data_IF_331409664319
#
_entry.id   IF_331409664319
#
_cell.length_a   1.000
_cell.length_b   1.000
_cell.length_c   1.000
_cell.angle_alpha   90.00
_cell.angle_beta   90.00
_cell.angle_gamma   90.00
#
_symmetry.space_group_name_H-M   'P 1'
#
loop_
_entity.id
_entity.type
_entity.pdbx_description
1 polymer ?
#
# COMPACT_ATOMS: atom_id res chain seq x y z
N UNK A 1 6.12 -21.88 3.29
CA UNK A 1 5.96 -23.37 3.59
C UNK A 1 5.97 -24.29 2.40
N UNK A 2 6.81 -25.46 2.72
CA UNK A 2 6.73 -26.64 1.73
C UNK A 2 5.30 -27.39 2.28
N UNK A 3 4.26 -28.00 1.33
CA UNK A 3 3.68 -28.58 1.80
C UNK A 3 3.18 -29.78 0.96
N UNK A 4 3.31 -30.71 1.72
CA UNK A 4 3.08 -32.38 0.68
C UNK A 4 1.50 -33.03 0.88
N UNK A 5 0.87 -32.75 1.78
CA UNK A 5 -0.18 -33.04 2.25
C UNK A 5 -1.49 -32.53 1.70
N UNK A 6 -1.47 -30.96 1.76
CA UNK A 6 -3.29 -31.04 1.01
C UNK A 6 -3.14 -30.93 -0.66
N UNK A 7 -2.17 -31.18 -1.25
CA UNK A 7 -2.36 -31.34 -2.75
C UNK A 7 -3.38 -32.46 -2.91
N UNK A 8 -2.90 -34.01 -2.24
CA UNK A 8 -3.80 -35.34 -2.36
C UNK A 8 -4.94 -34.89 -1.92
N UNK A 9 -5.04 -34.16 -0.56
CA UNK A 9 -6.42 -34.18 -0.07
C UNK A 9 -7.56 -33.18 -0.63
N UNK A 10 -6.64 -32.33 -2.07
CA UNK A 10 -8.08 -31.84 -2.68
C UNK A 10 -8.34 -32.42 -4.15
N UNK A 11 -7.41 -33.96 -4.58
CA UNK A 11 -7.17 -34.93 -5.64
C UNK A 11 -6.43 -33.94 -6.71
N UNK A 12 -5.81 -32.66 -6.37
CA UNK A 12 -4.97 -32.02 -7.01
C UNK A 12 -3.68 -33.24 -7.99
N UNK A 13 -3.92 -33.24 -9.14
CA UNK A 13 -2.55 -34.22 -9.96
C UNK A 13 -2.23 -33.28 -11.37
N UNK A 14 -0.90 -34.31 -11.63
CA UNK A 14 -0.11 -33.26 -13.15
C UNK A 14 0.21 -34.73 -13.55
N UNK A 15 0.30 -35.08 -15.48
CA UNK A 15 0.70 -35.80 -15.90
C UNK A 15 2.80 -35.90 -15.51
N UNK A 16 3.40 -36.63 -15.39
CA UNK A 16 4.66 -36.32 -15.62
C UNK A 16 5.04 -37.40 -16.76
N UNK A 17 6.52 -36.78 -17.45
CA UNK A 17 7.03 -37.27 -18.41
C UNK A 17 6.96 -38.82 -18.68
N UNK A 18 7.03 -39.88 -17.87
CA UNK A 18 6.42 -41.42 -17.90
C UNK A 18 5.08 -41.18 -18.36
N UNK A 19 3.95 -40.29 -17.93
CA UNK A 19 2.65 -40.47 -18.12
C UNK A 19 2.06 -41.14 -17.21
N UNK A 20 2.74 -41.51 -15.75
CA UNK A 20 2.09 -41.13 -15.16
C UNK A 20 1.55 -40.16 -13.86
N UNK A 21 0.07 -40.39 -13.08
CA UNK A 21 -0.60 -39.29 -12.51
C UNK A 21 -0.16 -39.05 -11.29
N UNK A 22 0.76 -37.98 -10.84
CA UNK A 22 1.33 -37.51 -9.75
C UNK A 22 1.07 -36.09 -9.02
N UNK A 23 0.88 -36.75 -7.89
CA UNK A 23 0.54 -35.46 -6.66
C UNK A 23 1.50 -34.32 -6.79
N UNK A 24 1.65 -32.95 -6.92
CA UNK A 24 1.97 -32.02 -7.28
C UNK A 24 2.51 -31.56 -5.36
N UNK A 25 3.96 -31.17 -5.82
CA UNK A 25 4.38 -29.87 -4.19
C UNK A 25 3.78 -29.01 -4.36
N UNK A 26 3.35 -28.61 -3.10
CA UNK A 26 2.39 -26.99 -2.74
C UNK A 26 2.95 -26.13 -2.74
N UNK A 27 3.68 -24.75 -2.32
CA UNK A 27 4.19 -24.29 -1.63
C UNK A 27 3.48 -22.62 -1.46
N UNK A 28 3.35 -22.38 -0.20
CA UNK A 28 2.35 -21.60 0.26
C UNK A 28 3.86 -20.42 0.63
N UNK A 29 3.45 -19.25 0.24
CA UNK A 29 4.75 -17.72 0.44
C UNK A 29 3.62 -16.53 1.19
N UNK A 30 3.96 -15.92 1.96
CA UNK A 30 3.21 -14.87 2.41
C UNK A 30 4.53 -13.66 2.60
N UNK A 31 4.73 -12.47 1.74
CA UNK A 31 5.98 -11.83 1.75
C UNK A 31 5.92 -10.96 2.84
N UNK A 32 4.57 -10.09 3.28
CA UNK A 32 4.59 -9.15 4.23
C UNK A 32 3.49 -9.94 5.44
N UNK A 33 2.86 -11.17 5.20
CA UNK A 33 2.16 -11.81 6.05
C UNK A 33 0.48 -10.43 6.08
N UNK A 34 -0.07 -10.57 6.69
CA UNK A 34 -1.12 -9.86 7.09
C UNK A 34 -0.83 -8.69 6.73
N UNK A 35 -1.71 -7.98 5.79
CA UNK A 35 -1.56 -6.33 5.59
C UNK A 35 -1.66 -5.30 7.04
N UNK A 36 -2.74 -5.69 8.45
CA UNK A 36 -3.08 -5.40 9.50
C UNK A 36 -1.78 -4.84 9.85
N UNK A 37 -1.12 -6.40 10.27
CA UNK A 37 -0.06 -6.73 11.00
C UNK A 37 1.33 -5.66 10.02
N UNK A 38 1.36 -5.63 9.39
CA UNK A 38 2.29 -5.08 8.20
C UNK A 38 2.15 -3.72 8.17
N UNK A 39 1.32 -3.20 8.40
CA UNK A 39 1.01 -1.58 8.52
C UNK A 39 1.05 -1.19 9.54
N UNK A 40 0.48 -2.38 11.20
CA UNK A 40 1.53 -1.74 12.25
C UNK A 40 2.84 -2.08 12.69
N UNK A 41 3.21 -2.72 11.92
CA UNK A 41 4.77 -2.98 12.10
C UNK A 41 5.35 -1.81 11.19
N UNK A 42 4.82 -0.93 10.80
CA UNK A 42 5.52 0.32 9.64
C UNK A 42 4.89 1.70 10.23
N UNK A 43 3.83 1.78 11.34
CA UNK A 43 3.35 2.81 12.26
C UNK A 43 4.89 2.79 12.81
N UNK A 44 5.24 1.79 13.36
CA UNK A 44 6.05 1.30 15.04
C UNK A 44 7.35 2.17 14.48
N UNK A 45 8.24 1.38 13.35
CA UNK A 45 9.13 0.93 12.60
C UNK A 45 9.29 2.99 12.08
N UNK A 46 8.49 3.19 11.85
CA UNK A 46 8.46 4.88 11.20
C UNK A 46 8.21 5.74 12.13
N UNK A 47 7.73 5.56 13.35
CA UNK A 47 6.95 6.43 14.57
C UNK A 47 5.99 7.40 14.10
N UNK A 48 5.43 6.99 12.85
CA UNK A 48 4.47 7.52 12.33
C UNK A 48 4.94 8.46 10.91
N UNK A 49 6.34 8.66 10.98
CA UNK A 49 6.56 9.30 10.29
C UNK A 49 7.37 8.57 8.50
N UNK A 50 6.02 8.32 7.96
CA UNK A 50 6.16 7.77 6.77
C UNK A 50 7.00 8.25 5.70
N UNK A 51 7.54 7.20 4.87
CA UNK A 51 8.28 7.96 3.84
C UNK A 51 6.86 8.64 2.94
N UNK A 52 7.92 9.78 1.74
CA UNK A 52 6.89 9.96 0.98
C UNK A 52 5.90 9.64 0.32
N UNK A 53 6.17 8.36 -0.63
CA UNK A 53 5.33 7.43 -0.97
C UNK A 53 4.29 6.50 -0.33
N UNK A 54 4.26 6.67 1.15
CA UNK A 54 3.00 5.96 1.94
C UNK A 54 2.56 6.69 2.47
N UNK A 55 3.20 8.09 3.34
CA UNK A 55 2.38 8.86 3.54
C UNK A 55 0.80 9.30 3.04
N UNK A 56 0.03 9.12 4.26
CA UNK A 56 -1.46 9.05 3.73
C UNK A 56 -1.66 10.42 2.78
N UNK A 57 -0.89 12.12 3.85
CA UNK A 57 -0.75 13.02 2.97
C UNK A 57 0.49 13.46 2.98
N UNK A 58 0.89 13.50 1.51
CA UNK A 58 1.80 13.92 1.18
C UNK A 58 2.42 15.21 1.12
N UNK A 59 1.91 16.28 1.10
CA UNK A 59 1.96 17.51 1.44
C UNK A 59 0.06 17.98 1.63
N UNK A 60 0.91 19.25 2.78
CA UNK A 60 -0.35 20.28 2.71
C UNK A 60 0.12 21.60 2.68
N UNK A 61 -0.98 21.99 1.25
CA UNK A 61 -0.74 23.41 1.04
C UNK A 61 -0.79 24.81 1.31
N UNK A 62 -0.43 25.69 2.22
CA UNK A 62 -1.33 26.45 3.16
C UNK A 62 -1.34 28.34 2.54
N UNK A 63 -2.12 29.06 2.64
CA UNK A 63 -1.91 30.32 2.65
C UNK A 63 -1.76 31.13 3.57
N UNK A 64 -0.95 32.22 3.55
CA UNK A 64 -0.72 33.29 4.61
C UNK A 64 -1.58 34.43 4.45
N UNK A 65 -2.66 34.84 3.42
CA UNK A 65 -3.97 35.27 3.98
C UNK A 65 -4.75 35.13 2.68
N UNK A 66 -6.09 35.55 2.78
CA UNK A 66 -7.51 35.25 2.08
C UNK A 66 -7.09 35.25 0.63
N UNK A 67 -6.22 36.03 0.61
CA UNK A 67 -5.93 36.51 -1.15
C UNK A 67 -5.18 35.68 -2.05
N UNK A 68 -4.49 34.59 -1.67
CA UNK A 68 -4.09 33.02 -1.97
C UNK A 68 -4.91 32.32 -2.16
N UNK A 69 -5.95 32.47 -1.51
CA UNK A 69 -7.25 31.19 -1.32
C UNK A 69 -7.43 30.03 -2.93
N UNK A 70 -7.98 30.85 -3.86
CA UNK A 70 -7.79 30.24 -5.22
C UNK A 70 -6.27 29.26 -5.40
N UNK A 71 -5.23 30.19 -5.35
CA UNK A 71 -4.47 29.84 -6.04
C UNK A 71 -4.04 28.34 -5.13
N UNK A 72 -4.14 28.51 -4.06
CA UNK A 72 -3.95 27.19 -2.71
C UNK A 72 -4.72 25.95 -3.60
N UNK A 73 -5.96 26.16 -4.29
CA UNK A 73 -7.05 25.24 -4.78
C UNK A 73 -6.65 24.85 -5.86
N UNK A 74 -5.78 25.81 -6.92
CA UNK A 74 -5.33 25.40 -8.44
C UNK A 74 -3.85 24.91 -8.12
N UNK A 75 -3.42 24.76 -7.02
CA UNK A 75 -2.31 23.75 -7.02
C UNK A 75 -2.22 22.78 -6.10
N UNK A 76 -3.25 22.63 -5.72
CA UNK A 76 -3.78 21.19 -4.94
C UNK A 76 -4.52 20.38 -5.60
N UNK A 77 -5.59 21.14 -6.72
CA UNK A 77 -6.16 20.34 -8.27
C UNK A 77 -4.46 20.22 -8.91
N UNK A 78 -3.70 20.68 -9.40
CA UNK A 78 -2.44 20.01 -10.03
C UNK A 78 -2.05 19.19 -9.98
N UNK A 79 -1.67 19.08 -8.45
CA UNK A 79 -0.63 17.98 -7.70
C UNK A 79 -1.84 16.66 -7.45
N UNK A 80 -2.85 16.69 -7.11
CA UNK A 80 -4.10 15.69 -7.52
C UNK A 80 -4.20 14.77 -8.45
N UNK A 81 -4.07 16.10 -10.15
CA UNK A 81 -4.26 15.38 -11.29
C UNK A 81 -3.15 14.84 -11.73
N UNK A 82 -1.62 15.15 -10.89
CA UNK A 82 -0.52 14.04 -11.17
C UNK A 82 -0.48 12.89 -10.33
N UNK A 83 -1.17 12.52 -9.49
CA UNK A 83 -1.67 11.41 -8.52
C UNK A 83 -1.07 11.56 -7.33
N UNK A 84 -0.33 12.76 -7.00
CA UNK A 84 0.38 13.12 -5.36
C UNK A 84 -0.97 13.18 -4.41
N UNK A 85 -0.91 13.04 -3.08
CA UNK A 85 -2.20 12.91 -1.84
C UNK A 85 -1.93 14.50 -1.36
N UNK A 86 -2.60 15.42 -2.41
CA UNK A 86 -2.10 16.72 -1.46
C UNK A 86 -3.83 17.33 -0.85
N UNK A 87 -3.45 18.27 0.45
CA UNK A 87 -4.87 18.89 0.83
C UNK A 87 -4.11 20.31 0.84
N UNK A 88 -5.04 21.24 1.09
CA UNK A 88 -5.33 22.78 1.41
C UNK A 88 -5.73 22.88 2.82
N UNK A 89 -4.67 23.94 3.45
CA UNK A 89 -5.41 24.19 4.93
C UNK A 89 -5.61 25.69 4.58
N UNK A 90 -6.46 26.11 4.96
CA UNK A 90 -7.23 27.26 4.34
C UNK A 90 -8.45 28.21 5.55
N UNK A 91 -7.61 27.60 7.13
CA UNK A 91 -7.92 27.78 7.94
C UNK A 91 -7.55 29.36 8.38
N UNK A 92 -7.92 30.48 9.06
CA UNK A 92 -7.11 31.59 9.63
C UNK A 92 -6.61 31.73 10.43
N UNK A 93 -5.58 30.37 10.94
CA UNK A 93 -4.72 30.28 11.64
C UNK A 93 -3.23 30.62 11.22
N UNK A 94 -2.35 31.16 12.74
CA UNK A 94 -1.11 31.55 12.59
C UNK A 94 -0.39 30.14 12.28
N UNK A 95 0.48 30.62 10.96
CA UNK A 95 1.34 29.25 10.75
C UNK A 95 2.20 29.23 11.73
#
# INVERSE_FOLDING_TARGET
QVDFSMPGRLDAQYVAEDGSRKVPVMLHRAILGSFERFIGILIEHFEGAFPAWLAPTQAVVLNITDKQHDYVKSVEDSLQNKGFRVISDLRNEKI
#
